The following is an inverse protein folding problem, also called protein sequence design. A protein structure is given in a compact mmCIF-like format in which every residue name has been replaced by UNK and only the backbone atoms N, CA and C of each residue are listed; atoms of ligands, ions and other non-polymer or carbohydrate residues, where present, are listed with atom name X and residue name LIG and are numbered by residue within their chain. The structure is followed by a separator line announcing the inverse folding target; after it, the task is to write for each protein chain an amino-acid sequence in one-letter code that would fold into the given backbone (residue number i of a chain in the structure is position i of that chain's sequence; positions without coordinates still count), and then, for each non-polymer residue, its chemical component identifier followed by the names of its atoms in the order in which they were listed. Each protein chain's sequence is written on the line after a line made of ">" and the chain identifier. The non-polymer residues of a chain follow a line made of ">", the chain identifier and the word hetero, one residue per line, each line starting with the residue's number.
data_IF_729940668522
#
_entry.id   IF_729940668522
#
_cell.length_a   1.000
_cell.length_b   1.000
_cell.length_c   1.000
_cell.angle_alpha   90.00
_cell.angle_beta   90.00
_cell.angle_gamma   90.00
#
_symmetry.space_group_name_H-M   'P 1'
#
loop_
_entity.id
_entity.type
_entity.pdbx_description
1 polymer ?
#
# COMPACT_ATOMS: atom_id res chain seq x y z
N UNK A 1 5.19 -15.50 22.76
CA UNK A 1 4.35 -14.55 23.26
C UNK A 1 3.76 -15.72 24.71
N UNK A 2 4.02 -15.23 25.84
CA UNK A 2 4.05 -16.21 26.76
C UNK A 2 2.10 -16.01 27.57
N UNK A 3 1.25 -16.81 27.29
CA UNK A 3 0.06 -17.42 28.52
C UNK A 3 -0.66 -16.20 29.51
N UNK A 4 0.15 -14.87 29.30
CA UNK A 4 -1.30 -13.96 29.71
C UNK A 4 -2.73 -14.14 28.80
N UNK A 5 -3.09 -15.33 27.87
CA UNK A 5 -4.37 -14.92 27.25
C UNK A 5 -5.26 -16.55 27.24
N UNK A 6 -4.05 -17.48 27.99
CA UNK A 6 -4.15 -19.28 27.99
C UNK A 6 -4.47 -19.72 27.05
N UNK A 7 -3.84 -18.94 25.88
CA UNK A 7 -3.49 -19.59 24.83
C UNK A 7 -1.77 -19.17 24.40
N UNK A 8 -1.13 -20.79 24.22
CA UNK A 8 0.32 -21.05 23.85
C UNK A 8 0.17 -20.78 22.01
N UNK A 9 0.86 -19.34 21.19
CA UNK A 9 0.99 -19.33 20.43
C UNK A 9 2.13 -18.81 20.03
N UNK A 10 2.86 -19.50 19.25
CA UNK A 10 4.25 -19.00 18.51
C UNK A 10 4.16 -17.50 17.68
N UNK A 11 4.73 -16.34 18.15
CA UNK A 11 4.71 -14.95 17.50
C UNK A 11 5.07 -15.41 16.26
N UNK A 12 5.16 -15.96 15.20
CA UNK A 12 5.16 -16.42 13.52
C UNK A 12 3.75 -16.45 13.82
N UNK A 13 3.05 -17.25 14.16
CA UNK A 13 1.59 -18.14 13.58
C UNK A 13 1.10 -17.13 14.06
N UNK A 14 0.83 -16.16 15.48
CA UNK A 14 0.38 -15.14 15.61
C UNK A 14 0.36 -13.81 14.64
N UNK A 15 1.58 -13.07 14.05
CA UNK A 15 1.71 -12.33 13.15
C UNK A 15 1.49 -13.06 11.87
N UNK A 16 1.16 -14.48 11.26
CA UNK A 16 0.96 -14.65 10.12
C UNK A 16 -0.95 -14.78 10.25
N UNK A 17 -1.30 -14.94 11.74
CA UNK A 17 -2.78 -14.93 11.58
C UNK A 17 -3.25 -12.96 11.88
N UNK A 18 -2.58 -12.20 12.45
CA UNK A 18 -2.84 -10.74 11.68
C UNK A 18 -2.60 -10.33 9.92
N UNK A 19 -1.54 -10.49 9.80
CA UNK A 19 -1.55 -10.69 8.00
C UNK A 19 -2.82 -11.46 7.16
N UNK A 20 -3.64 -12.63 7.62
CA UNK A 20 -4.46 -13.17 6.54
C UNK A 20 -5.45 -12.25 7.17
N UNK A 21 -5.98 -11.85 8.71
CA UNK A 21 -7.25 -10.75 8.82
C UNK A 21 -6.85 -10.03 7.73
N UNK A 22 -5.61 -8.94 7.96
CA UNK A 22 -5.62 -7.95 7.04
C UNK A 22 -5.96 -8.15 5.74
N UNK A 23 -5.31 -9.17 5.24
CA UNK A 23 -5.45 -9.23 4.29
C UNK A 23 -7.22 -9.10 3.57
N UNK A 24 -7.87 -10.09 4.29
CA UNK A 24 -9.36 -10.29 4.25
C UNK A 24 -10.08 -9.17 4.34
N UNK A 25 -9.40 -8.16 5.27
CA UNK A 25 -10.36 -6.65 5.11
C UNK A 25 -9.95 -5.48 4.00
N UNK A 26 -8.10 -5.90 3.56
CA UNK A 26 -7.85 -4.74 3.18
C UNK A 26 -7.77 -4.91 1.34
N UNK A 27 -8.07 -6.36 1.39
CA UNK A 27 -7.70 -6.86 -0.38
C UNK A 27 -5.88 -7.02 0.08
N UNK A 28 -5.43 -7.77 -1.21
CA UNK A 28 -4.01 -8.17 -1.45
C UNK A 28 -3.38 -6.74 -2.14
N UNK A 29 -2.12 -6.88 -1.48
CA UNK A 29 -1.11 -5.97 -1.87
C UNK A 29 -1.38 -5.69 -3.63
N UNK A 30 -1.54 -6.66 -4.46
CA UNK A 30 -1.97 -6.93 -6.05
C UNK A 30 -3.59 -5.63 -6.18
N UNK A 31 -4.16 -6.13 -5.52
CA UNK A 31 -5.32 -5.51 -5.56
C UNK A 31 -5.33 -3.87 -5.15
N UNK A 32 -4.29 -3.68 -4.51
CA UNK A 32 -4.13 -1.87 -4.04
C UNK A 32 -3.05 -1.19 -5.12
N UNK A 33 -2.80 -2.20 -5.65
CA UNK A 33 -1.32 -2.11 -6.63
C UNK A 33 -2.51 -1.50 -8.45
N UNK A 34 -3.42 -2.19 -8.33
CA UNK A 34 -4.29 -2.17 -9.51
C UNK A 34 -5.30 -1.35 -8.79
N UNK A 35 -5.13 -0.79 -8.02
CA UNK A 35 -6.71 0.92 -8.21
C UNK A 35 -5.71 2.03 -8.03
N UNK A 36 -4.00 1.92 -8.13
CA UNK A 36 -3.04 3.15 -7.75
C UNK A 36 -3.47 4.20 -9.06
N UNK A 37 -3.77 3.76 -10.50
CA UNK A 37 -3.86 4.58 -11.61
C UNK A 37 -5.26 5.46 -10.49
N UNK A 38 -6.18 4.65 -10.76
CA UNK A 38 -7.73 5.42 -10.30
C UNK A 38 -7.31 6.33 -9.43
N UNK A 39 -6.78 6.25 -8.42
CA UNK A 39 -6.75 6.67 -7.09
C UNK A 39 -6.09 8.02 -7.23
N UNK A 40 -5.08 8.13 -7.94
CA UNK A 40 -3.91 8.96 -8.94
C UNK A 40 -4.90 9.82 -9.52
N UNK A 41 -5.63 9.64 -10.28
CA UNK A 41 -6.25 10.53 -11.03
C UNK A 41 -7.11 11.47 -10.81
N UNK A 42 -7.81 10.98 -9.51
CA UNK A 42 -8.84 11.61 -8.53
C UNK A 42 -7.71 12.60 -7.43
N UNK A 43 -6.63 12.59 -7.17
CA UNK A 43 -5.52 13.67 -6.24
C UNK A 43 -5.14 14.11 -6.97
N UNK A 44 -4.56 14.40 -8.53
CA UNK A 44 -4.27 15.12 -9.19
C UNK A 44 -5.13 15.90 -9.35
N UNK A 45 -6.76 15.84 -10.06
CA UNK A 45 -7.50 16.73 -10.08
C UNK A 45 -8.28 17.31 -9.28
N UNK A 46 -8.10 16.97 -7.96
CA UNK A 46 -7.91 17.66 -6.61
C UNK A 46 -6.84 18.44 -6.26
N UNK A 47 -5.35 18.24 -6.44
CA UNK A 47 -4.38 18.89 -6.40
C UNK A 47 -3.57 19.19 -7.26
N UNK A 48 -3.59 20.24 -8.36
CA UNK A 48 -3.21 21.10 -9.62
C UNK A 48 -1.56 21.20 -8.88
N UNK A 49 -0.96 20.75 -9.89
CA UNK A 49 0.45 20.91 -9.58
C UNK A 49 1.12 19.69 -8.59
N UNK A 50 0.89 18.46 -8.58
CA UNK A 50 1.43 17.35 -7.91
C UNK A 50 1.88 16.38 -8.89
N UNK A 51 3.29 16.81 -8.53
CA UNK A 51 4.41 16.18 -9.43
C UNK A 51 3.94 14.04 -9.08
N UNK A 52 3.95 13.24 -9.87
CA UNK A 52 4.02 12.18 -10.54
C UNK A 52 5.47 11.37 -11.78
N UNK A 53 5.78 10.41 -10.88
CA UNK A 53 6.64 9.38 -11.71
C UNK A 53 6.28 8.04 -11.27
N UNK A 54 5.79 7.12 -12.21
CA UNK A 54 5.75 5.76 -12.37
C UNK A 54 7.05 5.41 -13.77
N UNK A 55 7.24 4.03 -13.28
CA UNK A 55 8.06 2.77 -13.69
C UNK A 55 7.70 1.76 -13.96
N UNK A 56 7.78 0.97 -14.63
CA UNK A 56 7.24 -0.27 -14.85
C UNK A 56 8.54 -0.86 -15.89
N UNK A 57 8.54 -2.43 -15.40
CA UNK A 57 10.18 -2.85 -16.40
C UNK A 57 9.33 -3.03 -17.31
N UNK A 58 10.28 -3.83 -18.01
CA UNK A 58 10.38 -4.51 -19.65
C UNK A 58 9.07 -5.01 -19.96
N UNK A 59 8.57 -6.13 -18.91
CA UNK A 59 7.36 -7.11 -19.22
C UNK A 59 6.12 -6.04 -18.45
N UNK A 60 6.15 -4.74 -18.31
CA UNK A 60 5.07 -3.91 -17.75
C UNK A 60 4.61 -4.16 -16.57
N UNK A 61 5.79 -4.69 -15.37
CA UNK A 61 5.27 -5.05 -14.22
C UNK A 61 5.60 -3.95 -13.36
N UNK A 62 4.73 -3.14 -11.98
CA UNK A 62 5.47 -2.31 -11.41
C UNK A 62 6.98 -2.03 -11.07
N UNK A 63 7.67 -1.33 -10.61
CA UNK A 63 8.69 -1.57 -10.58
C UNK A 63 8.83 0.02 -9.22
N UNK A 64 8.41 1.04 -9.25
CA UNK A 64 8.39 2.11 -8.46
C UNK A 64 7.51 2.83 -8.79
N UNK A 65 6.95 3.75 -7.92
CA UNK A 65 6.18 5.22 -8.27
C UNK A 65 7.13 6.35 -7.55
N UNK A 66 6.95 7.53 -7.96
CA UNK A 66 7.02 8.95 -7.01
C UNK A 66 5.73 9.70 -6.76
N UNK A 67 5.40 10.37 -5.93
CA UNK A 67 5.02 11.57 -5.51
C UNK A 67 5.25 12.66 -5.30
N UNK A 68 5.00 14.13 -5.58
CA UNK A 68 5.49 15.15 -4.71
C UNK A 68 3.78 15.82 -4.61
N UNK A 69 3.25 15.81 -3.63
CA UNK A 69 1.99 17.11 -3.46
C UNK A 69 2.43 18.13 -3.93
N UNK A 70 1.50 19.08 -4.43
CA UNK A 70 1.84 20.57 -4.78
C UNK A 70 2.24 21.34 -4.04
N UNK A 71 1.50 21.09 -2.60
CA UNK A 71 1.50 21.89 -1.07
C UNK A 71 3.51 21.40 -0.93
N UNK A 72 3.59 20.63 -0.83
CA UNK A 72 4.78 20.10 -0.80
C UNK A 72 6.55 20.57 -1.63
N UNK A 73 5.80 20.94 -2.74
CA UNK A 73 6.42 21.74 -3.83
C UNK A 73 7.23 23.01 -3.58
N UNK A 74 5.65 23.58 -3.52
CA UNK A 74 5.67 24.93 -2.94
C UNK A 74 5.98 25.48 -1.68
N UNK A 75 6.45 24.83 -0.91
CA UNK A 75 6.29 25.46 0.39
C UNK A 75 7.94 25.99 0.75
#
# INVERSE_FOLDING_TARGET
>A
MKIHHGVNISYDKAWRGREIALNSIRGTPEDSYAMLSAFLDALIRNNPGTYMAEEADDEGRFKFYFMALAASIDA
#
